data_IF_972387648377
#
_entry.id   IF_972387648377
#
_cell.length_a   1.000
_cell.length_b   1.000
_cell.length_c   1.000
_cell.angle_alpha   90.00
_cell.angle_beta   90.00
_cell.angle_gamma   90.00
#
_symmetry.space_group_name_H-M   'P 1'
#
loop_
_entity.id
_entity.type
_entity.pdbx_description
1 polymer ?
#
# COMPACT_ATOMS: atom_id res chain seq x y z
N UNK A 1 13.60 2.83 6.36
CA UNK A 1 13.11 1.81 5.54
C UNK A 1 12.21 3.03 4.74
N UNK A 2 12.21 3.25 3.16
CA UNK A 2 11.15 4.35 2.59
C UNK A 2 9.71 3.44 2.21
N UNK A 3 8.39 3.21 2.53
CA UNK A 3 7.43 3.22 2.17
C UNK A 3 7.29 3.78 0.47
N UNK A 4 7.94 4.57 -0.09
CA UNK A 4 8.04 4.38 -1.02
C UNK A 4 8.51 3.45 -2.14
N UNK A 5 9.62 3.04 -2.05
CA UNK A 5 10.30 1.60 -2.38
C UNK A 5 9.45 0.29 -2.47
N UNK A 6 8.41 0.00 -1.32
CA UNK A 6 7.84 -0.98 -0.88
C UNK A 6 6.59 -1.07 -1.89
N UNK A 7 5.99 0.37 -1.80
CA UNK A 7 4.94 0.72 -3.01
C UNK A 7 5.31 0.60 -4.20
N UNK A 8 6.25 0.71 -4.53
CA UNK A 8 6.57 0.87 -6.08
C UNK A 8 6.89 -0.98 -6.49
N UNK A 9 7.44 -1.55 -5.60
CA UNK A 9 7.22 -2.92 -5.59
C UNK A 9 5.76 -3.41 -5.74
N UNK A 10 5.06 -2.88 -4.72
CA UNK A 10 3.48 -3.31 -5.07
C UNK A 10 3.18 -3.37 -6.54
N UNK A 11 3.23 -2.01 -7.04
CA UNK A 11 2.63 -1.33 -8.35
C UNK A 11 3.19 -2.36 -9.70
N UNK A 12 4.91 -3.16 -9.51
CA UNK A 12 5.36 -3.73 -10.51
C UNK A 12 4.74 -5.30 -10.31
N UNK A 13 4.46 -6.11 -8.86
CA UNK A 13 4.04 -6.93 -8.72
C UNK A 13 2.36 -7.15 -9.29
N UNK A 14 1.73 -5.90 -9.12
CA UNK A 14 0.40 -6.15 -9.69
C UNK A 14 0.16 -5.91 -11.07
N UNK A 15 1.02 -5.16 -11.40
CA UNK A 15 1.48 -4.96 -13.16
C UNK A 15 1.25 -6.29 -13.87
N UNK A 16 2.64 -6.61 -13.18
CA UNK A 16 2.99 -8.08 -13.97
C UNK A 16 1.54 -9.15 -14.01
N UNK A 17 0.77 -9.11 -13.04
CA UNK A 17 -0.05 -10.44 -12.97
C UNK A 17 -1.36 -10.17 -13.61
N UNK A 18 -1.53 -8.39 -14.24
CA UNK A 18 -2.32 -7.73 -14.65
C UNK A 18 -3.53 -7.49 -13.39
N UNK A 19 -3.25 -7.21 -12.46
CA UNK A 19 -4.35 -6.56 -11.39
C UNK A 19 -4.16 -4.66 -11.64
N UNK A 20 -4.15 -4.57 -13.08
CA UNK A 20 -4.27 -3.05 -13.23
C UNK A 20 -5.60 -2.02 -12.35
N UNK A 21 -6.74 -2.83 -12.65
CA UNK A 21 -7.56 -2.09 -11.57
C UNK A 21 -7.05 -1.78 -10.13
N UNK A 22 -6.57 -2.85 -9.44
CA UNK A 22 -5.75 -2.46 -8.03
C UNK A 22 -4.98 -1.64 -8.01
N UNK A 23 -4.00 -1.45 -8.56
CA UNK A 23 -3.16 -0.32 -8.78
C UNK A 23 -3.16 0.70 -9.14
N UNK A 24 -4.37 1.39 -9.91
CA UNK A 24 -5.17 2.57 -10.56
C UNK A 24 -5.85 3.19 -8.61
N UNK A 25 -6.48 1.95 -8.05
CA UNK A 25 -7.34 2.29 -6.59
C UNK A 25 -6.07 2.52 -5.62
N UNK A 26 -4.85 2.05 -5.68
CA UNK A 26 -4.05 2.55 -4.74
C UNK A 26 -3.27 3.75 -5.41
N UNK A 27 -3.33 4.30 -6.43
CA UNK A 27 -2.37 5.44 -6.88
C UNK A 27 -3.89 6.64 -7.22
N UNK A 28 -4.74 6.25 -7.30
CA UNK A 28 -6.04 7.14 -6.68
C UNK A 28 -5.50 7.67 -4.99
N UNK A 29 -5.79 6.60 -4.31
CA UNK A 29 -5.08 7.20 -2.75
C UNK A 29 -3.99 7.93 -2.59
N UNK A 30 -2.70 7.45 -3.15
CA UNK A 30 -1.67 8.09 -3.41
C UNK A 30 -1.93 9.30 -3.91
N UNK A 31 -2.84 9.92 -4.76
CA UNK A 31 -2.61 11.40 -5.77
C UNK A 31 -4.24 12.07 -4.67
N UNK A 32 -4.89 11.41 -4.15
CA UNK A 32 -5.83 12.19 -3.63
C UNK A 32 -4.94 12.64 -2.00
N UNK A 33 -3.91 12.45 -1.44
CA UNK A 33 -3.33 12.98 -0.51
C UNK A 33 -2.98 14.56 -0.18
N UNK A 34 -3.54 14.93 0.59
CA UNK A 34 -2.72 16.40 0.68
C UNK A 34 -2.24 16.64 2.00
N UNK A 35 -0.80 17.27 1.94
CA UNK A 35 -0.37 17.62 3.68
C UNK A 35 0.38 16.58 4.43
N UNK A 36 0.30 15.38 3.52
CA UNK A 36 0.77 14.27 4.53
C UNK A 36 -0.03 13.32 4.81
N UNK A 37 -0.92 13.27 4.57
CA UNK A 37 -1.96 12.42 4.34
C UNK A 37 -1.97 11.17 3.41
N UNK A 38 -1.13 11.47 2.41
CA UNK A 38 -1.27 10.49 1.18
C UNK A 38 -0.36 9.08 1.78
N UNK A 39 0.38 8.60 2.64
CA UNK A 39 0.56 7.96 3.60
C UNK A 39 -0.72 6.87 4.20
N UNK A 40 -1.70 8.09 4.65
CA UNK A 40 -2.70 7.31 5.19
C UNK A 40 -3.72 6.63 4.23
N UNK A 41 -4.00 7.20 3.36
CA UNK A 41 -4.93 7.01 2.57
C UNK A 41 -4.48 5.78 1.55
N UNK A 42 -2.96 5.60 1.33
CA UNK A 42 -2.35 4.60 0.93
C UNK A 42 -2.52 3.05 1.77
N UNK A 43 -1.87 3.57 2.85
CA UNK A 43 -2.19 2.40 4.02
C UNK A 43 -3.43 1.57 4.73
N UNK A 44 -4.64 2.53 4.27
CA UNK A 44 -6.35 2.10 4.44
C UNK A 44 -6.53 1.27 3.21
N UNK A 45 -6.02 1.92 1.91
CA UNK A 45 -6.25 0.79 0.36
C UNK A 45 -5.66 -0.30 0.77
N UNK A 46 -4.35 -0.60 1.48
CA UNK A 46 -3.25 -1.35 1.45
C UNK A 46 -4.39 -2.62 2.79
N UNK A 47 -4.94 -1.92 3.56
CA UNK A 47 -5.70 -2.83 4.85
C UNK A 47 -6.71 -3.84 3.98
N UNK A 48 -7.79 -3.02 3.29
CA UNK A 48 -8.87 -3.19 2.28
C UNK A 48 -8.22 -4.03 1.36
N UNK A 49 -7.29 -3.93 0.48
CA UNK A 49 -6.86 -5.53 -0.35
C UNK A 49 -6.35 -6.46 0.92
N UNK A 50 -5.98 -6.58 2.47
CA UNK A 50 -5.61 -7.32 2.82
C UNK A 50 -6.79 -8.43 3.39
N UNK A 51 -8.23 -7.14 3.78
CA UNK A 51 -8.72 -8.05 3.99
C UNK A 51 -10.03 -8.48 3.18
N UNK A 52 -10.46 -7.74 2.12
CA UNK A 52 -11.22 -8.38 1.00
C UNK A 52 -10.58 -8.88 -0.10
N UNK A 53 -9.48 -8.82 -0.67
CA UNK A 53 -8.46 -9.25 -1.83
C UNK A 53 -7.66 -10.35 -1.27
N UNK A 54 -8.10 -11.64 -0.58
CA UNK A 54 -7.28 -12.30 -0.13
C UNK A 54 -6.02 -12.95 -1.37
N UNK A 55 -6.23 -13.37 -2.42
CA UNK A 55 -5.27 -13.60 -3.64
C UNK A 55 -4.37 -12.21 -3.80
N UNK A 56 -4.72 -11.27 -4.13
CA UNK A 56 -4.06 -10.16 -4.30
C UNK A 56 -2.98 -9.67 -3.35
N UNK A 57 -3.82 -9.53 -1.80
CA UNK A 57 -3.17 -9.54 -0.91
C UNK A 57 -1.53 -10.71 -0.76
N UNK A 58 -1.89 -12.31 -1.02
CA UNK A 58 -0.61 -12.94 -0.69
C UNK A 58 0.34 -12.56 -1.43
N UNK A 59 -0.22 -11.79 -2.88
CA UNK A 59 1.26 -12.01 -3.96
C UNK A 59 1.61 -10.37 -3.46
N UNK A 60 1.67 -9.40 -2.60
CA UNK A 60 1.79 -8.53 -1.94
C UNK A 60 2.33 -8.46 -0.30
N UNK A 61 2.04 -9.63 0.15
CA UNK A 61 1.62 -9.55 1.64
C UNK A 61 2.85 -8.84 1.84
N UNK A 62 4.10 -9.44 1.70
CA UNK A 62 5.63 -8.83 2.07
C UNK A 62 5.64 -7.52 2.41
N UNK A 63 5.38 -6.30 1.65
CA UNK A 63 5.44 -5.04 1.08
C UNK A 63 4.49 -4.68 1.74
N UNK A 64 3.37 -4.87 1.96
CA UNK A 64 1.87 -4.54 2.69
C UNK A 64 2.65 -4.71 3.95
N UNK A 65 2.74 -5.76 4.62
CA UNK A 65 3.10 -5.95 5.84
C UNK A 65 4.31 -4.46 6.66
N UNK A 66 5.30 -4.65 5.74
CA UNK A 66 6.55 -3.67 5.65
C UNK A 66 5.89 -2.76 5.67
N UNK A 67 5.11 -2.09 5.19
CA UNK A 67 4.26 -0.83 4.95
C UNK A 67 3.52 -0.38 6.28
N UNK A 68 3.06 -1.51 6.50
CA UNK A 68 1.94 -1.51 8.12
C UNK A 68 2.89 -1.62 8.93
N UNK A 69 3.65 -2.14 9.02
CA UNK A 69 4.65 -1.87 10.44
C UNK A 69 5.62 -0.92 10.75
N UNK A 70 5.97 0.07 9.24
CA UNK A 70 6.08 1.34 9.54
C UNK A 70 5.53 2.33 10.07
N UNK A 71 4.27 2.37 10.11
CA UNK A 71 3.42 3.42 10.58
C UNK A 71 3.03 2.81 11.84
N UNK A 72 3.54 1.72 12.99
CA UNK A 72 3.58 1.48 13.80
C UNK A 72 4.92 2.34 14.40
N UNK A 73 5.84 2.43 14.07
CA UNK A 73 6.95 3.05 14.46
C UNK A 73 7.06 4.69 14.43
N UNK A 74 5.59 5.28 13.22
CA UNK A 74 5.82 6.45 13.31
C UNK A 74 4.44 6.97 14.57
N UNK A 75 3.63 6.02 14.50
CA UNK A 75 2.84 6.66 16.20
C UNK A 75 3.78 6.06 16.90
N UNK A 76 4.31 5.63 17.59
CA UNK A 76 5.42 5.46 18.47
C UNK A 76 6.34 6.57 18.84
N UNK A 77 6.37 7.30 17.41
CA UNK A 77 7.18 8.30 17.46
C UNK A 77 7.21 9.51 17.99
N UNK A 78 5.18 9.82 18.07
CA UNK A 78 4.47 11.46 18.77
C UNK A 78 4.48 11.08 20.15
#
# INVERSE_FOLDING_TARGET
>A
MNWIEELNVIYQKLGAVGFEEVKKEILKAQMSGHNGETYYLVLQQLIMIKKDRVQIYELIKGEVENIIHFSKHMIHLN
#
